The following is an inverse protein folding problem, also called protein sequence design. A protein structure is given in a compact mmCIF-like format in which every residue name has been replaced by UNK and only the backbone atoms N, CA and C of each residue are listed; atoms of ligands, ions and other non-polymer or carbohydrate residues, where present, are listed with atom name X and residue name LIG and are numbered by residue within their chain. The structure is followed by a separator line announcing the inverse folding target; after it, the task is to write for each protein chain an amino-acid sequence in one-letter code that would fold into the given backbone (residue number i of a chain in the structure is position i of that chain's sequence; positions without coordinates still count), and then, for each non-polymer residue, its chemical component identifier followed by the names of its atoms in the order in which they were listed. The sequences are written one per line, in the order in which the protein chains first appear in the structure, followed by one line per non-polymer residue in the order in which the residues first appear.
data_IF_110649709604
#
_entry.id   IF_110649709604
#
_cell.length_a   1.000
_cell.length_b   1.000
_cell.length_c   1.000
_cell.angle_alpha   90.00
_cell.angle_beta   90.00
_cell.angle_gamma   90.00
#
_symmetry.space_group_name_H-M   'P 1'
#
loop_
_entity.id
_entity.type
_entity.pdbx_description
1 polymer ?
#
# COMPACT_ATOMS: atom_id res chain seq x y z
N UNK A 1 12.63 18.96 -20.05
CA UNK A 1 12.42 18.31 -18.58
C UNK A 1 12.32 19.22 -17.28
N UNK A 2 11.32 18.94 -16.36
CA UNK A 2 11.54 19.75 -15.21
C UNK A 2 12.67 19.00 -14.27
N UNK A 3 13.13 20.44 -14.05
CA UNK A 3 14.46 19.94 -12.58
C UNK A 3 13.53 18.92 -11.92
N UNK A 4 13.89 18.48 -10.90
CA UNK A 4 13.85 17.75 -9.55
C UNK A 4 14.50 18.14 -8.89
N UNK A 5 13.08 19.13 -7.67
CA UNK A 5 13.27 19.70 -6.70
C UNK A 5 14.26 19.10 -5.90
N UNK A 6 14.97 19.76 -5.17
CA UNK A 6 15.72 19.01 -3.75
C UNK A 6 15.21 17.99 -3.34
N UNK A 7 15.72 16.66 -2.70
CA UNK A 7 15.24 16.00 -1.59
C UNK A 7 14.68 16.93 -0.16
N UNK A 8 14.02 17.14 0.23
CA UNK A 8 13.23 17.04 1.73
C UNK A 8 14.42 16.60 2.34
N UNK A 9 14.46 16.92 3.72
CA UNK A 9 15.42 16.24 4.62
C UNK A 9 15.26 14.72 4.98
N UNK A 10 16.66 14.08 4.61
CA UNK A 10 16.23 12.66 4.83
C UNK A 10 15.65 12.55 6.16
N UNK A 11 14.62 11.99 5.82
CA UNK A 11 13.67 11.17 7.52
C UNK A 11 14.55 9.93 7.82
N UNK A 12 15.41 9.44 7.59
CA UNK A 12 16.17 8.51 8.31
C UNK A 12 17.29 9.19 8.32
N UNK A 13 18.20 8.87 9.62
CA UNK A 13 19.49 9.09 9.36
C UNK A 13 20.54 7.74 9.33
N UNK A 14 20.25 6.80 9.17
CA UNK A 14 20.88 5.34 8.82
C UNK A 14 19.62 4.36 9.59
N UNK A 15 19.80 3.07 9.20
CA UNK A 15 19.19 1.92 9.14
C UNK A 15 19.00 1.41 10.78
N UNK A 16 19.99 2.50 11.85
CA UNK A 16 19.00 1.97 13.16
C UNK A 16 18.19 2.81 13.10
N UNK A 17 18.15 4.21 13.35
CA UNK A 17 17.02 5.07 13.65
C UNK A 17 16.11 4.72 12.34
N UNK A 18 16.08 4.66 11.14
CA UNK A 18 14.50 3.31 11.12
C UNK A 18 14.02 2.83 11.35
N UNK A 19 14.82 1.83 11.97
CA UNK A 19 14.37 0.74 12.92
C UNK A 19 13.67 1.19 14.14
N UNK A 20 14.50 2.12 14.79
CA UNK A 20 13.83 2.82 16.01
C UNK A 20 12.68 3.85 15.99
N UNK A 21 12.27 4.47 14.83
CA UNK A 21 11.56 4.96 14.61
C UNK A 21 10.31 3.84 14.30
N UNK A 22 10.29 3.65 13.61
CA UNK A 22 9.40 2.10 13.17
C UNK A 22 9.19 1.62 14.47
N UNK A 23 9.71 1.04 15.49
CA UNK A 23 9.62 0.94 16.48
C UNK A 23 8.30 1.34 17.58
N UNK A 24 8.90 2.67 17.60
CA UNK A 24 8.00 4.10 17.99
C UNK A 24 6.90 3.91 17.56
N UNK A 25 6.98 3.85 16.21
CA UNK A 25 5.49 3.97 15.27
C UNK A 25 4.86 2.67 16.37
N UNK A 26 4.71 1.66 16.03
CA UNK A 26 4.22 0.36 16.41
C UNK A 26 3.82 0.14 17.97
N UNK A 27 4.95 0.94 18.97
CA UNK A 27 5.44 -0.14 20.51
C UNK A 27 4.49 1.49 21.09
N UNK A 28 4.95 2.42 20.88
CA UNK A 28 4.11 3.65 21.40
C UNK A 28 3.25 4.42 20.57
N UNK A 29 3.50 5.10 19.51
CA UNK A 29 2.60 6.31 19.06
C UNK A 29 0.96 5.53 18.83
N UNK A 30 1.13 4.25 18.37
CA UNK A 30 -0.32 3.24 18.61
C UNK A 30 -0.45 2.98 20.01
N UNK A 31 -0.27 2.73 20.61
CA UNK A 31 -0.66 2.36 22.23
C UNK A 31 -1.06 3.46 23.08
N UNK A 32 -0.22 4.63 22.63
CA UNK A 32 -0.59 5.85 23.01
C UNK A 32 -1.86 6.46 22.40
N UNK A 33 -2.13 5.96 21.59
CA UNK A 33 -3.07 6.51 20.72
C UNK A 33 -4.06 5.14 19.98
N UNK A 34 -4.73 4.48 21.05
CA UNK A 34 -5.57 3.16 21.23
C UNK A 34 -6.70 3.14 20.02
N UNK A 35 -7.13 4.55 19.86
CA UNK A 35 -8.23 4.70 18.61
C UNK A 35 -7.48 4.24 17.11
N UNK A 36 -6.32 4.44 17.16
CA UNK A 36 -5.74 4.03 15.61
C UNK A 36 -5.97 2.76 15.21
N UNK A 37 -5.89 2.74 14.28
CA UNK A 37 -5.61 1.60 13.47
C UNK A 37 -4.19 1.53 12.50
N UNK A 38 -3.16 0.90 12.77
CA UNK A 38 -2.03 0.89 12.30
C UNK A 38 -2.63 0.97 10.45
N UNK A 39 -2.30 2.12 9.56
CA UNK A 39 -2.30 2.26 8.96
C UNK A 39 -1.10 3.17 7.61
N UNK A 40 -0.82 3.32 6.66
CA UNK A 40 0.04 3.82 5.85
C UNK A 40 0.02 5.07 5.58
N UNK A 41 -0.68 5.82 5.78
CA UNK A 41 -0.91 7.29 5.82
C UNK A 41 -0.34 7.73 6.88
N UNK A 42 -0.80 7.40 8.57
CA UNK A 42 -0.19 7.77 9.96
C UNK A 42 0.78 7.24 10.01
N UNK A 43 1.22 6.03 9.57
CA UNK A 43 2.92 6.06 9.59
C UNK A 43 3.71 6.92 8.96
N UNK A 44 3.09 7.34 7.37
CA UNK A 44 3.79 8.80 6.77
C UNK A 44 3.74 10.11 7.44
N UNK A 45 2.73 9.93 8.37
CA UNK A 45 2.48 11.47 8.83
C UNK A 45 3.74 11.14 10.46
N UNK A 46 3.42 9.97 10.84
CA UNK A 46 4.32 9.72 12.03
C UNK A 46 5.48 10.34 11.44
N UNK A 47 6.18 9.79 10.47
CA UNK A 47 7.43 9.82 9.23
C UNK A 47 7.73 11.53 9.49
N UNK A 48 6.97 12.00 9.33
CA UNK A 48 6.88 13.23 8.24
C UNK A 48 6.81 13.25 7.13
N UNK A 49 6.63 12.46 6.47
CA UNK A 49 6.12 12.14 4.87
C UNK A 49 5.20 12.17 4.59
N UNK A 50 4.97 11.43 3.24
CA UNK A 50 3.97 11.26 2.61
C UNK A 50 3.57 10.04 2.16
N UNK A 51 2.93 9.38 1.79
CA UNK A 51 2.38 7.94 1.48
C UNK A 51 3.46 7.51 0.06
N UNK A 52 3.65 8.17 -0.81
CA UNK A 52 4.07 8.79 -2.34
C UNK A 52 5.80 8.77 -1.91
N UNK A 53 5.92 9.48 -0.45
CA UNK A 53 7.39 9.21 -0.09
C UNK A 53 8.07 8.31 0.50
N UNK A 54 7.11 7.33 1.28
CA UNK A 54 7.21 6.13 2.34
C UNK A 54 7.25 5.16 0.93
N UNK A 55 6.48 5.01 -0.52
CA UNK A 55 7.00 3.98 -1.05
C UNK A 55 8.11 4.30 -2.01
N UNK A 56 8.67 5.41 -2.14
CA UNK A 56 10.06 5.56 -2.73
C UNK A 56 11.05 5.17 -1.81
N UNK A 57 11.10 5.34 -0.26
CA UNK A 57 12.07 5.11 0.25
C UNK A 57 12.02 3.51 0.22
N UNK A 58 11.05 2.83 -0.04
CA UNK A 58 10.86 1.22 0.34
C UNK A 58 12.00 0.64 -0.87
N UNK A 59 11.97 1.67 -1.50
CA UNK A 59 13.26 1.33 -2.49
C UNK A 59 14.61 1.23 -2.30
N UNK A 60 15.10 2.02 -1.25
CA UNK A 60 16.47 2.26 -0.63
C UNK A 60 17.15 1.10 -0.37
N UNK A 61 18.28 1.31 -0.58
CA UNK A 61 18.99 -0.64 -0.15
C UNK A 61 19.41 -0.50 1.50
N UNK A 62 19.13 0.92 2.30
CA UNK A 62 19.70 0.66 3.44
C UNK A 62 18.52 0.40 3.74
N UNK A 63 17.40 1.06 4.33
CA UNK A 63 15.96 0.99 5.16
C UNK A 63 14.85 0.04 4.48
N UNK A 64 14.76 0.14 3.39
CA UNK A 64 13.70 -0.07 2.22
C UNK A 64 13.49 -1.62 2.81
N UNK A 65 14.12 -2.56 3.33
CA UNK A 65 13.39 -3.57 3.62
C UNK A 65 12.95 -4.10 5.06
N UNK A 66 13.03 -2.70 5.97
CA UNK A 66 11.97 -2.39 7.04
C UNK A 66 11.05 -1.71 6.80
N UNK A 67 11.12 -0.74 6.16
CA UNK A 67 10.25 0.06 5.40
C UNK A 67 8.70 -1.43 5.05
N UNK A 68 8.78 -2.07 4.19
CA UNK A 68 8.56 -3.60 3.48
C UNK A 68 8.09 -4.37 4.62
N UNK A 69 8.93 -4.21 5.97
CA UNK A 69 8.39 -5.40 6.37
C UNK A 69 7.23 -4.66 7.44
N UNK A 70 7.29 -3.37 8.08
CA UNK A 70 6.36 -2.54 8.66
C UNK A 70 5.12 -2.15 7.66
N UNK A 71 5.02 -2.25 6.43
CA UNK A 71 3.87 -2.03 5.96
C UNK A 71 3.61 -3.99 5.87
N UNK A 72 4.13 -4.59 5.75
CA UNK A 72 3.42 -5.83 6.10
C UNK A 72 2.80 -6.41 7.15
N UNK A 73 3.24 -5.74 8.31
CA UNK A 73 2.63 -5.55 9.30
C UNK A 73 1.37 -5.13 9.65
N UNK A 74 1.84 -4.11 9.15
CA UNK A 74 0.13 -3.16 8.78
C UNK A 74 -0.95 -3.38 8.19
N UNK A 75 -0.79 -4.62 6.85
CA UNK A 75 -1.50 -5.74 6.86
C UNK A 75 -1.97 -6.73 7.56
N UNK A 76 -0.69 -7.16 8.57
CA UNK A 76 -1.50 -8.42 8.94
C UNK A 76 -2.12 -7.81 10.21
N UNK A 77 -1.69 -6.62 10.95
CA UNK A 77 -2.97 -5.90 11.87
C UNK A 77 -4.28 -5.81 11.51
N UNK A 78 -4.60 -4.78 10.00
CA UNK A 78 -6.06 -4.66 9.85
C UNK A 78 -6.47 -6.00 8.95
N UNK A 79 -5.87 -7.13 9.12
CA UNK A 79 -6.52 -8.43 8.77
C UNK A 79 -6.95 -8.82 9.97
N UNK A 80 -6.27 -9.09 10.82
CA UNK A 80 -6.75 -9.26 12.01
C UNK A 80 -7.89 -8.49 12.52
N UNK A 81 -8.13 -7.04 12.43
CA UNK A 81 -9.18 -6.30 12.69
C UNK A 81 -10.24 -6.76 12.40
N UNK A 82 -10.32 -6.80 10.50
CA UNK A 82 -11.26 -7.52 9.89
C UNK A 82 -11.68 -8.75 10.24
N UNK A 83 -10.85 -10.04 10.90
CA UNK A 83 -11.20 -11.22 11.10
C UNK A 83 -12.01 -11.27 12.12
N UNK A 84 -12.26 -10.39 13.41
CA UNK A 84 -12.63 -9.93 14.47
C UNK A 84 -14.09 -8.72 14.08
N UNK A 85 -14.36 -8.85 13.35
CA UNK A 85 -15.38 -8.01 12.91
C UNK A 85 -15.27 -6.49 13.35
N UNK A 86 -13.93 -6.16 13.49
CA UNK A 86 -13.93 -4.60 14.06
C UNK A 86 -13.18 -3.57 12.89
N UNK A 87 -12.79 -4.15 11.71
CA UNK A 87 -13.04 -3.36 10.28
C UNK A 87 -13.47 -3.66 9.40
N UNK A 88 -14.82 -2.68 8.78
CA UNK A 88 -15.11 -2.98 7.58
C UNK A 88 -14.30 -4.24 6.40
N UNK A 89 -14.48 -5.53 5.63
CA UNK A 89 -13.68 -5.95 4.70
C UNK A 89 -13.50 -5.16 3.73
N UNK A 90 -14.80 -4.18 3.13
CA UNK A 90 -15.23 -3.63 2.12
C UNK A 90 -13.64 -2.65 2.38
N UNK A 91 -13.53 -2.19 3.23
CA UNK A 91 -12.46 -0.98 3.98
C UNK A 91 -10.93 -1.90 3.51
N UNK A 92 -10.76 -2.62 4.32
CA UNK A 92 -9.68 -3.65 3.88
C UNK A 92 -10.01 -4.45 2.60
N UNK A 93 -10.24 -4.40 1.77
CA UNK A 93 -10.36 -4.90 0.54
C UNK A 93 -9.60 -4.20 0.16
N UNK A 94 -9.78 -2.52 -0.36
CA UNK A 94 -9.39 -1.69 -0.72
C UNK A 94 -8.34 -0.85 -1.02
N UNK A 95 -7.94 -1.10 1.07
CA UNK A 95 -6.81 -0.46 1.44
C UNK A 95 -5.74 -1.92 0.97
N UNK A 96 -5.95 -3.12 0.97
CA UNK A 96 -4.73 -4.18 0.93
C UNK A 96 -4.53 -3.98 -0.64
N UNK A 97 -5.46 -3.17 -1.78
CA UNK A 97 -4.94 -3.37 -3.17
C UNK A 97 -3.95 -1.75 -3.43
N UNK A 98 -4.67 -0.94 -2.76
CA UNK A 98 -3.99 0.32 -3.21
C UNK A 98 -2.94 0.83 -2.71
N UNK A 99 -2.19 -0.07 -1.03
CA UNK A 99 -1.02 0.09 -0.05
C UNK A 99 -0.33 -1.30 -0.68
N UNK A 100 -1.00 -2.63 -0.24
CA UNK A 100 -0.22 -3.41 -0.08
C UNK A 100 0.12 -4.41 -1.70
N UNK A 101 -0.29 -3.64 -2.46
CA UNK A 101 -0.43 -4.26 -3.85
C UNK A 101 -0.71 -5.92 -4.33
N UNK A 102 -2.29 -6.31 -3.15
CA UNK A 102 -2.66 -7.20 -3.42
C UNK A 102 -3.55 -7.45 -4.53
N UNK A 103 -4.06 -8.31 -5.52
CA UNK A 103 -4.59 -8.51 -6.46
C UNK A 103 -5.67 -9.38 -6.32
N UNK A 104 -6.74 -9.70 -7.07
CA UNK A 104 -7.75 -10.55 -7.26
C UNK A 104 -7.21 -11.56 -8.11
N UNK A 105 -7.83 -12.38 -7.29
CA UNK A 105 -7.12 -13.86 -8.49
C UNK A 105 -8.74 -14.21 -9.39
N UNK A 106 -8.30 -13.71 -10.41
CA UNK A 106 -9.48 -14.10 -11.54
C UNK A 106 -8.72 -15.58 -11.71
N UNK A 107 -10.39 -16.57 -12.08
CA UNK A 107 -10.19 -17.81 -12.62
C UNK A 107 -10.60 -17.94 -13.84
N UNK A 108 -10.00 -16.60 -15.13
CA UNK A 108 -9.74 -16.49 -16.50
C UNK A 108 -8.80 -17.23 -17.00
N UNK A 109 -8.92 -18.85 -17.06
CA UNK A 109 -7.90 -20.12 -18.11
C UNK A 109 -8.57 -19.67 -19.26
N UNK A 110 -7.95 -19.01 -19.74
CA UNK A 110 -7.94 -18.37 -20.68
C UNK A 110 -7.55 -19.37 -21.86
N UNK A 111 -8.42 -20.84 -22.00
CA UNK A 111 -8.00 -21.90 -22.90
C UNK A 111 -8.20 -21.41 -24.16
N UNK A 112 -7.14 -21.10 -24.78
CA UNK A 112 -6.76 -20.90 -25.68
C UNK A 112 -7.53 -19.51 -26.61
N UNK A 113 -6.57 -18.34 -26.95
CA UNK A 113 -6.69 -17.12 -27.96
C UNK A 113 -7.69 -17.73 -28.85
N UNK A 114 -8.88 -18.02 -28.97
CA UNK A 114 -10.40 -18.05 -29.81
C UNK A 114 -10.24 -16.65 -30.16
N UNK A 115 -9.87 -15.91 -31.45
CA UNK A 115 -10.09 -14.77 -31.86
C UNK A 115 -11.94 -14.29 -32.41
N UNK A 116 -12.72 -14.05 -31.48
CA UNK A 116 -13.80 -13.76 -31.68
C UNK A 116 -13.50 -12.56 -32.56
N UNK A 117 -14.07 -12.88 -33.73
CA UNK A 117 -14.78 -11.78 -34.82
C UNK A 117 -15.66 -11.93 -34.83
N UNK A 118 -16.04 -10.29 -34.25
CA UNK A 118 -17.64 -10.24 -33.99
C UNK A 118 -17.63 -9.12 -35.67
N UNK A 119 -18.28 -10.27 -36.96
CA UNK A 119 -18.89 -9.48 -37.73
C UNK A 119 -20.41 -8.82 -38.16
N UNK A 120 -20.36 -7.55 -36.97
CA UNK A 120 -21.48 -6.49 -37.35
C UNK A 120 -22.10 -5.96 -38.41
N UNK A 121 -23.02 -6.03 -38.82
CA UNK A 121 -23.54 -5.06 -40.07
C UNK A 121 -23.69 -3.80 -40.30
N UNK A 122 -22.30 -3.28 -39.75
CA UNK A 122 -22.50 -1.43 -39.20
C UNK A 122 -23.60 -0.57 -40.00
N UNK A 123 -24.53 -1.14 -40.86
CA UNK A 123 -25.81 -0.45 -41.52
C UNK A 123 -27.05 -0.60 -40.93
N UNK A 124 -26.90 -1.34 -40.02
CA UNK A 124 -27.99 -1.78 -39.55
C UNK A 124 -28.39 -1.03 -38.48
N UNK A 125 -27.21 -0.57 -37.86
CA UNK A 125 -27.64 -0.11 -36.52
C UNK A 125 -27.51 1.50 -36.26
N UNK A 126 -27.48 2.00 -37.72
CA UNK A 126 -27.47 3.52 -37.76
C UNK A 126 -28.63 3.80 -38.31
N UNK A 127 -30.30 3.34 -37.64
CA UNK A 127 -31.43 3.19 -38.25
C UNK A 127 -31.85 4.36 -37.05
#
# INVERSE_FOLDING_TARGET
MKKRRPPEEAVFLNAEDCRQRLADYFEKHLEEKSELVADVENLADFLGTTREGLFAMEQDKVYGFELRKARNRIAAIKKQLAFRGKLPPAVLSFDLKNNHGYRDKNEDTAAGADTVIIKGVAKEWAK
#
